data_IF_434122188351
#
_entry.id   IF_434122188351
#
_cell.length_a   1.000
_cell.length_b   1.000
_cell.length_c   1.000
_cell.angle_alpha   90.00
_cell.angle_beta   90.00
_cell.angle_gamma   90.00
#
_symmetry.space_group_name_H-M   'P 1'
#
loop_
_entity.id
_entity.type
_entity.pdbx_description
1 polymer ?
#
# COMPACT_ATOMS: atom_id res chain seq x y z
N UNK A 1 -30.81 8.96 -22.00
CA UNK A 1 -30.49 7.68 -22.23
C UNK A 1 -29.00 7.57 -22.79
N UNK A 2 -28.33 8.48 -23.57
CA UNK A 2 -27.25 8.45 -23.94
C UNK A 2 -25.97 8.66 -23.96
N UNK A 3 -26.15 9.11 -22.69
CA UNK A 3 -25.04 9.12 -21.60
C UNK A 3 -24.57 7.80 -20.51
N UNK A 4 -25.28 7.13 -20.97
CA UNK A 4 -25.50 5.32 -19.84
C UNK A 4 -24.84 4.32 -20.82
N UNK A 5 -24.67 4.35 -22.02
CA UNK A 5 -23.45 3.63 -23.23
C UNK A 5 -22.39 3.88 -23.56
N UNK A 6 -21.72 5.19 -22.85
CA UNK A 6 -20.31 5.81 -23.15
C UNK A 6 -19.46 5.13 -21.78
N UNK A 7 -19.77 4.23 -20.85
CA UNK A 7 -19.30 4.17 -20.02
C UNK A 7 -19.10 2.59 -19.81
N UNK A 8 -19.14 1.84 -20.37
CA UNK A 8 -18.33 0.73 -20.90
C UNK A 8 -17.71 0.39 -21.76
N UNK A 9 -17.00 1.13 -22.36
CA UNK A 9 -15.72 1.14 -23.39
C UNK A 9 -14.21 1.64 -23.21
N UNK A 10 -13.47 0.87 -22.13
CA UNK A 10 -12.44 0.15 -22.29
C UNK A 10 -11.35 1.92 -22.40
N UNK A 11 -11.29 2.01 -20.75
CA UNK A 11 -10.58 3.42 -20.52
C UNK A 11 -8.93 2.74 -19.91
N UNK A 12 -8.09 2.82 -20.10
CA UNK A 12 -7.16 2.24 -19.74
C UNK A 12 -6.82 3.60 -18.58
N UNK A 13 -5.93 2.52 -17.06
CA UNK A 13 -5.93 3.27 -16.09
C UNK A 13 -4.76 4.88 -16.47
N UNK A 14 -4.38 4.88 -17.56
CA UNK A 14 -3.72 6.18 -17.87
C UNK A 14 -4.46 7.26 -18.28
N UNK A 15 -5.91 7.14 -18.48
CA UNK A 15 -6.64 8.26 -18.92
C UNK A 15 -6.94 8.42 -18.01
N UNK A 16 -7.58 7.94 -17.34
CA UNK A 16 -8.41 8.19 -16.08
C UNK A 16 -7.67 9.20 -14.81
N UNK A 17 -5.96 8.91 -15.32
CA UNK A 17 -5.40 9.61 -14.23
C UNK A 17 -5.10 11.22 -14.84
N UNK A 18 -4.85 11.33 -16.87
CA UNK A 18 -4.76 12.52 -17.38
C UNK A 18 -6.06 13.60 -17.49
N UNK A 19 -7.28 12.75 -16.77
CA UNK A 19 -8.71 13.67 -16.69
C UNK A 19 -8.62 13.97 -15.17
N UNK A 20 -8.07 13.29 -14.39
CA UNK A 20 -8.46 13.90 -12.82
C UNK A 20 -7.57 15.14 -12.97
N UNK A 21 -6.79 14.81 -13.11
CA UNK A 21 -5.64 16.11 -13.57
C UNK A 21 -6.41 17.66 -13.81
N UNK A 22 -7.36 17.61 -14.53
CA UNK A 22 -8.43 18.92 -15.02
C UNK A 22 -9.76 19.05 -13.96
N UNK A 23 -9.97 17.86 -12.95
CA UNK A 23 -11.23 18.19 -12.11
C UNK A 23 -10.65 18.43 -11.02
N UNK A 24 -10.91 19.67 -10.39
CA UNK A 24 -10.76 20.56 -9.56
C UNK A 24 -11.12 19.41 -7.95
N UNK A 25 -9.96 19.55 -7.11
CA UNK A 25 -10.22 18.47 -5.66
C UNK A 25 -11.45 18.66 -5.46
N UNK A 26 -11.91 20.00 -5.10
CA UNK A 26 -13.18 19.83 -4.45
C UNK A 26 -14.80 18.18 -5.23
N UNK A 27 -14.24 18.39 -6.68
CA UNK A 27 -15.33 17.38 -7.23
C UNK A 27 -15.08 15.97 -7.48
N UNK A 28 -14.05 15.70 -7.00
CA UNK A 28 -13.05 14.75 -6.51
C UNK A 28 -13.54 14.17 -5.44
N UNK A 29 -13.67 14.60 -4.24
CA UNK A 29 -14.08 14.90 -2.78
C UNK A 29 -15.78 14.74 -2.92
N UNK A 30 -16.16 15.43 -3.71
CA UNK A 30 -17.69 14.91 -3.76
C UNK A 30 -18.39 13.96 -4.25
N UNK A 31 -17.17 12.98 -5.14
CA UNK A 31 -17.28 11.89 -6.26
C UNK A 31 -17.50 10.33 -4.77
N UNK A 32 -16.32 10.80 -4.21
CA UNK A 32 -15.50 10.03 -3.37
C UNK A 32 -15.96 9.89 -2.03
N UNK A 33 -16.32 10.80 -1.60
CA UNK A 33 -16.88 11.41 0.39
C UNK A 33 -18.24 12.37 -0.22
N UNK A 34 -19.32 11.67 -0.14
CA UNK A 34 -20.72 12.19 -0.75
C UNK A 34 -20.85 12.90 0.59
N UNK A 35 -21.13 13.81 0.61
CA UNK A 35 -21.46 15.20 2.01
C UNK A 35 -22.71 14.41 1.95
N UNK A 36 -23.05 13.60 2.77
CA UNK A 36 -24.54 13.58 3.25
C UNK A 36 -24.67 14.42 4.28
N UNK A 37 -25.82 15.34 3.70
CA UNK A 37 -26.54 16.20 4.54
C UNK A 37 -27.46 15.74 5.16
N UNK A 38 -27.09 15.34 6.44
CA UNK A 38 -27.88 14.61 7.47
C UNK A 38 -27.67 15.53 9.10
N UNK A 39 -28.51 15.31 9.71
CA UNK A 39 -28.23 16.39 11.20
C UNK A 39 -27.53 15.97 11.65
N UNK A 40 -26.28 16.84 12.14
CA UNK A 40 -25.07 16.59 12.33
C UNK A 40 -24.57 15.47 13.56
N UNK A 41 -25.70 15.45 14.74
CA UNK A 41 -25.62 14.39 15.64
C UNK A 41 -25.88 13.08 15.32
N UNK A 42 -27.47 13.29 15.50
CA UNK A 42 -27.76 11.72 15.18
C UNK A 42 -27.30 10.84 14.19
N UNK A 43 -26.78 11.34 12.95
CA UNK A 43 -25.82 10.85 11.58
C UNK A 43 -24.78 10.20 12.51
N UNK A 44 -23.86 11.17 12.83
CA UNK A 44 -22.40 10.99 13.54
C UNK A 44 -22.41 9.45 14.16
N UNK A 45 -23.76 9.73 15.20
CA UNK A 45 -23.74 8.53 16.82
C UNK A 45 -24.04 7.00 15.76
N UNK A 46 -24.87 6.84 14.75
CA UNK A 46 -25.49 5.95 13.48
C UNK A 46 -24.04 5.50 13.02
N UNK A 47 -23.56 6.82 12.65
CA UNK A 47 -21.92 6.00 11.36
C UNK A 47 -20.93 5.48 12.89
N UNK A 48 -20.99 6.11 14.05
CA UNK A 48 -19.52 5.70 14.72
C UNK A 48 -20.43 3.94 15.10
N UNK A 49 -21.53 4.15 15.75
CA UNK A 49 -21.92 2.49 16.27
C UNK A 49 -22.30 1.47 15.39
N UNK A 50 -22.22 2.04 13.78
CA UNK A 50 -21.58 1.00 12.89
C UNK A 50 -20.55 1.03 11.93
N UNK A 51 -19.99 1.74 12.24
CA UNK A 51 -18.97 1.60 11.66
C UNK A 51 -17.50 0.96 12.49
N UNK A 52 -17.58 0.00 11.63
CA UNK A 52 -16.58 -1.47 12.03
C UNK A 52 -15.48 -1.16 11.21
N UNK A 53 -14.55 0.14 12.03
CA UNK A 53 -13.09 0.81 11.52
C UNK A 53 -12.11 -0.71 11.12
N UNK A 54 -12.39 -1.63 11.48
CA UNK A 54 -11.38 -3.05 11.48
C UNK A 54 -11.63 -4.00 9.79
N UNK A 55 -12.98 -3.27 9.73
CA UNK A 55 -13.33 -3.54 7.96
C UNK A 55 -12.83 -2.46 6.72
N UNK A 56 -12.27 -1.75 6.99
CA UNK A 56 -12.27 -0.48 5.85
C UNK A 56 -10.68 -1.10 5.30
N UNK A 57 -10.62 -0.80 4.13
CA UNK A 57 -9.60 -0.81 3.43
C UNK A 57 -8.21 0.10 3.80
N UNK A 58 -8.45 1.23 4.70
CA UNK A 58 -7.16 1.49 5.46
C UNK A 58 -6.71 0.46 6.12
N UNK A 59 -8.12 0.09 7.35
CA UNK A 59 -7.35 -0.37 8.47
C UNK A 59 -6.76 -2.05 7.36
N UNK A 60 -6.93 -2.23 6.55
CA UNK A 60 -6.55 -3.71 5.62
C UNK A 60 -4.98 -3.53 5.23
N UNK A 61 -4.99 -2.05 4.92
CA UNK A 61 -3.36 -1.74 4.23
C UNK A 61 -2.70 -0.70 5.30
N UNK A 62 -2.98 -0.78 6.65
CA UNK A 62 -2.14 -0.41 7.83
C UNK A 62 -2.09 -1.82 8.65
N UNK A 63 -2.86 -2.62 8.17
CA UNK A 63 -2.31 -4.02 9.02
C UNK A 63 -1.00 -4.99 8.20
N UNK A 64 -1.25 -4.74 6.86
CA UNK A 64 -0.32 -5.22 6.00
C UNK A 64 1.15 -4.81 6.53
N UNK A 65 1.43 -3.19 6.65
CA UNK A 65 2.68 -2.20 6.66
C UNK A 65 3.11 -1.90 8.06
N UNK A 66 2.17 -2.17 9.15
CA UNK A 66 2.17 -2.15 10.42
C UNK A 66 3.53 -2.97 11.30
N UNK A 67 4.65 -2.35 11.50
CA UNK A 67 5.54 -3.10 11.87
C UNK A 67 6.59 -1.93 11.93
N UNK A 68 7.50 -1.81 12.98
CA UNK A 68 8.81 -1.48 12.50
C UNK A 68 9.83 -1.40 11.64
N UNK A 69 9.72 -2.40 10.90
CA UNK A 69 10.67 -2.69 9.72
C UNK A 69 10.51 -3.10 8.81
N UNK A 70 8.61 -3.72 8.14
CA UNK A 70 8.09 -3.88 7.07
C UNK A 70 7.97 -2.73 5.76
N UNK A 71 7.82 -1.82 6.40
CA UNK A 71 8.16 -0.81 5.28
C UNK A 71 9.52 -0.33 4.90
N UNK A 72 10.80 -0.33 6.22
CA UNK A 72 11.80 -0.64 5.61
C UNK A 72 12.58 -1.87 4.89
N UNK A 73 12.47 -3.08 4.70
CA UNK A 73 12.34 -4.30 3.87
C UNK A 73 11.83 -3.87 2.66
N UNK A 74 10.25 -3.22 2.93
CA UNK A 74 9.63 -3.19 1.15
C UNK A 74 10.31 -1.89 0.53
N UNK A 75 10.74 -0.86 1.35
CA UNK A 75 11.85 0.03 0.42
C UNK A 75 13.04 -0.60 -0.13
N UNK A 76 13.55 -1.50 0.84
CA UNK A 76 15.15 -2.05 0.66
C UNK A 76 15.00 -2.54 -0.74
N UNK A 77 13.93 -3.92 -1.23
CA UNK A 77 13.60 -4.49 -1.81
C UNK A 77 12.94 -3.69 -3.22
N UNK A 78 12.56 -2.66 -3.25
CA UNK A 78 12.25 -1.85 -4.47
C UNK A 78 13.57 -1.24 -5.16
N UNK A 79 14.30 -0.49 -4.33
CA UNK A 79 15.76 0.04 -4.80
C UNK A 79 16.65 -1.40 -5.04
N UNK A 80 16.82 -2.42 -4.51
CA UNK A 80 18.19 -3.41 -4.84
C UNK A 80 17.90 -4.67 -5.15
N UNK A 81 15.98 -5.24 -5.27
CA UNK A 81 15.58 -6.40 -5.76
C UNK A 81 16.58 -6.85 -6.95
N UNK A 82 16.83 -8.31 -7.10
CA UNK A 82 16.86 -9.35 -5.89
C UNK A 82 17.63 -9.10 -4.90
N UNK A 83 17.11 -9.33 -3.76
CA UNK A 83 17.75 -8.93 -2.55
C UNK A 83 17.99 -10.22 -1.38
N UNK A 84 19.56 -10.58 -1.05
CA UNK A 84 19.25 -11.76 -0.04
C UNK A 84 19.18 -11.42 1.53
N UNK A 85 18.78 -12.21 2.36
CA UNK A 85 18.62 -12.13 3.92
C UNK A 85 19.53 -11.25 3.95
N UNK A 86 21.63 -12.00 3.99
CA UNK A 86 22.45 -11.09 4.41
C UNK A 86 22.75 -9.44 3.79
N UNK A 87 22.47 -9.20 2.40
CA UNK A 87 22.03 -7.89 2.41
C UNK A 87 21.29 -7.12 2.64
N UNK A 88 19.90 -7.51 2.86
CA UNK A 88 18.83 -6.99 3.62
C UNK A 88 19.35 -6.65 5.03
N UNK A 89 19.57 -7.88 5.69
CA UNK A 89 20.40 -7.29 7.17
C UNK A 89 20.78 -6.26 7.33
N UNK A 90 22.16 -6.02 6.31
CA UNK A 90 23.06 -4.88 6.66
C UNK A 90 22.54 -3.39 6.03
N UNK A 91 21.70 -3.69 5.05
CA UNK A 91 21.10 -2.42 4.72
C UNK A 91 19.84 -2.33 6.18
N UNK A 92 19.33 -2.73 6.61
CA UNK A 92 18.73 -2.87 7.78
C UNK A 92 19.85 -2.11 8.81
N UNK A 93 20.68 -2.34 9.15
CA UNK A 93 21.72 -2.39 10.28
C UNK A 93 21.00 -2.96 11.72
N UNK A 94 20.29 -2.09 12.75
CA UNK A 94 20.33 -2.94 13.59
C UNK A 94 18.89 -3.80 14.01
N UNK A 95 18.88 -4.98 13.36
CA UNK A 95 17.68 -5.92 13.14
C UNK A 95 18.50 -7.13 13.60
N UNK A 96 17.55 -8.18 14.34
CA UNK A 96 18.11 -9.79 14.86
C UNK A 96 17.35 -10.34 13.20
N UNK A 97 18.37 -11.51 13.82
CA UNK A 97 17.98 -12.40 12.40
C UNK A 97 16.56 -13.06 12.37
N UNK A 98 16.20 -13.37 13.70
CA UNK A 98 14.57 -13.94 13.97
C UNK A 98 13.85 -12.83 13.75
N UNK A 99 13.91 -11.34 14.17
CA UNK A 99 12.71 -10.31 13.79
C UNK A 99 12.90 -9.95 12.49
N UNK A 100 14.26 -10.38 11.19
CA UNK A 100 14.01 -10.28 9.96
C UNK A 100 13.41 -11.23 9.48
N UNK A 101 13.62 -12.78 9.95
CA UNK A 101 12.62 -14.13 9.90
C UNK A 101 11.40 -13.89 9.56
N UNK A 102 10.99 -13.17 10.96
CA UNK A 102 9.62 -13.24 10.99
C UNK A 102 8.41 -12.57 10.33
N UNK A 103 9.20 -11.15 9.83
CA UNK A 103 8.43 -9.93 8.90
C UNK A 103 8.79 -10.14 7.69
N UNK A 104 9.93 -11.31 6.89
CA UNK A 104 10.11 -11.57 6.30
C UNK A 104 8.88 -12.85 5.82
N UNK A 105 8.57 -13.78 6.57
CA UNK A 105 7.10 -14.74 6.37
C UNK A 105 6.21 -13.86 6.77
N UNK A 106 6.42 -13.08 6.72
CA UNK A 106 4.70 -12.36 7.09
C UNK A 106 4.75 -11.59 6.09
N UNK A 107 5.23 -10.81 5.27
CA UNK A 107 5.12 -10.33 4.00
C UNK A 107 5.34 -11.07 3.17
N UNK A 108 5.58 -12.18 2.78
CA UNK A 108 5.50 -13.36 2.07
C UNK A 108 4.34 -13.82 2.03
N UNK A 109 3.61 -14.56 3.66
CA UNK A 109 2.09 -14.45 3.30
C UNK A 109 0.70 -14.08 3.12
N UNK A 110 1.38 -12.50 3.31
CA UNK A 110 0.69 -11.07 3.04
C UNK A 110 0.67 -10.99 0.94
N UNK A 111 1.80 -11.98 0.40
CA UNK A 111 1.96 -11.94 -1.07
C UNK A 111 2.00 -10.86 -1.53
N UNK A 112 3.19 -9.89 -0.40
CA UNK A 112 4.05 -8.61 -0.63
C UNK A 112 5.10 -8.83 -1.65
N UNK A 113 5.75 -10.01 -1.05
CA UNK A 113 6.91 -10.06 -1.60
C UNK A 113 7.37 -11.65 -1.69
N UNK A 114 8.18 -12.19 -2.97
CA UNK A 114 8.26 -13.82 -3.12
C UNK A 114 9.92 -14.25 -2.49
N UNK A 115 9.79 -15.20 -2.64
CA UNK A 115 10.70 -15.70 -2.12
C UNK A 115 11.59 -17.00 -3.15
N UNK A 116 12.21 -17.11 -3.50
CA UNK A 116 12.84 -17.76 -4.48
C UNK A 116 14.35 -18.73 -3.71
N UNK A 117 14.27 -20.05 -3.63
CA UNK A 117 15.00 -20.57 -3.33
C UNK A 117 16.04 -21.22 -4.87
N UNK A 118 17.26 -21.13 -4.80
CA UNK A 118 17.96 -21.54 -6.05
C UNK A 118 18.87 -23.05 -5.21
N UNK A 119 18.73 -24.39 -5.98
CA UNK A 119 19.73 -25.46 -5.27
C UNK A 119 20.85 -25.18 -5.76
N UNK A 120 21.85 -24.92 -5.16
CA UNK A 120 23.06 -24.80 -4.91
C UNK A 120 23.60 -25.17 -3.82
N UNK A 121 25.19 -25.05 -3.52
CA UNK A 121 25.79 -25.61 -2.29
C UNK A 121 27.08 -24.03 -2.45
N UNK A 122 26.58 -22.95 -1.14
CA UNK A 122 25.54 -22.88 0.29
C UNK A 122 24.56 -22.36 -0.66
N UNK A 123 23.49 -22.78 0.03
CA UNK A 123 21.97 -22.41 -0.81
C UNK A 123 22.08 -21.10 -0.59
N UNK A 124 20.89 -20.73 -1.64
CA UNK A 124 21.17 -19.07 -2.40
C UNK A 124 19.26 -18.68 -2.51
N UNK A 125 19.25 -17.86 -1.18
CA UNK A 125 17.55 -17.78 -1.06
C UNK A 125 17.56 -15.75 -1.41
N UNK A 126 16.66 -15.22 -2.51
CA UNK A 126 16.63 -14.24 -2.89
C UNK A 126 15.11 -13.81 -2.77
N UNK A 127 14.96 -12.34 -2.12
CA UNK A 127 13.82 -11.98 -2.12
C UNK A 127 13.30 -10.90 -3.08
N UNK A 128 12.18 -10.52 -3.82
CA UNK A 128 12.18 -9.63 -4.79
C UNK A 128 9.95 -8.72 -4.14
N UNK A 129 9.90 -8.11 -4.98
CA UNK A 129 8.41 -7.58 -4.56
C UNK A 129 7.99 -8.43 -5.77
N UNK A 130 6.39 -8.66 -5.22
CA UNK A 130 5.44 -8.96 -6.33
C UNK A 130 4.68 -8.04 -7.11
N UNK A 131 3.93 -8.30 -7.63
CA UNK A 131 3.27 -7.01 -8.55
C UNK A 131 2.23 -6.41 -7.71
N UNK A 132 1.76 -7.26 -6.36
CA UNK A 132 0.63 -6.62 -5.34
C UNK A 132 1.69 -5.46 -4.81
N UNK A 133 3.27 -6.25 -4.02
CA UNK A 133 3.74 -5.05 -3.18
C UNK A 133 4.64 -3.67 -3.85
N UNK A 134 4.59 -4.23 -5.24
CA UNK A 134 4.98 -2.99 -6.26
C UNK A 134 3.45 -2.16 -6.20
N UNK A 135 2.47 -2.82 -6.69
CA UNK A 135 1.24 -1.80 -6.22
C UNK A 135 0.81 -0.64 -5.07
N UNK A 136 1.76 -1.30 -3.73
CA UNK A 136 1.54 -1.02 -2.22
C UNK A 136 2.37 0.44 -2.42
N UNK A 137 4.09 0.10 -3.02
CA UNK A 137 5.10 1.25 -3.29
C UNK A 137 4.55 2.54 -3.63
N UNK A 138 3.55 2.50 -4.51
CA UNK A 138 3.25 3.72 -5.02
C UNK A 138 2.19 4.26 -3.75
N UNK A 139 1.30 3.78 -3.02
CA UNK A 139 1.31 4.41 -1.99
C UNK A 139 1.67 4.86 -1.06
N UNK A 140 2.77 3.85 -0.55
CA UNK A 140 3.71 4.64 0.67
C UNK A 140 4.66 5.46 -0.13
N UNK A 141 5.35 5.97 -1.74
CA UNK A 141 6.08 6.86 -1.72
C UNK A 141 5.28 8.62 -1.78
N UNK A 142 3.74 8.21 -1.95
CA UNK A 142 2.85 9.10 -1.82
C UNK A 142 3.09 9.74 -0.23
N UNK A 143 3.00 8.67 0.75
CA UNK A 143 2.67 9.26 2.47
C UNK A 143 4.50 9.71 2.60
N UNK A 144 5.44 9.05 1.58
CA UNK A 144 6.83 9.78 2.06
C UNK A 144 6.88 10.90 1.63
N UNK A 145 6.21 11.07 0.17
CA UNK A 145 6.44 13.07 0.04
C UNK A 145 5.62 13.83 0.38
N UNK A 146 4.30 13.31 1.45
CA UNK A 146 3.67 14.20 1.96
C UNK A 146 4.22 14.09 3.36
N UNK A 147 4.92 13.80 3.94
CA UNK A 147 5.81 13.92 5.24
C UNK A 147 7.00 14.64 5.19
N UNK A 148 7.83 14.46 4.00
CA UNK A 148 8.45 15.10 3.60
C UNK A 148 8.47 16.92 3.44
N UNK A 149 6.90 17.09 2.29
CA UNK A 149 6.39 18.42 2.77
C UNK A 149 5.73 19.06 3.96
N UNK A 150 5.69 18.21 4.85
CA UNK A 150 4.87 18.39 6.02
C UNK A 150 5.69 18.36 7.19
N UNK A 151 6.71 17.98 7.28
CA UNK A 151 7.72 17.85 8.35
C UNK A 151 7.69 19.03 9.00
N UNK A 152 7.35 19.26 10.15
CA UNK A 152 7.70 20.60 11.59
C UNK A 152 9.10 20.51 11.74
#
# INVERSE_FOLDING_TARGET
NYLRSLLTLFLCPGIIIAIARNISSTVISDIYYPKRKCDRMSCMEKYISNANFEDTGFSYTMSLISGKHKMVILYCLMEYEPVRFNEMKRYLGRITDKTLSTNLKELEADRLISRKEYPQIPPKVEYSLTERGRSLMEVLDKLCVWGEENRI
#
